data_IF_637712787354
#
_entry.id   IF_637712787354
#
_cell.length_a   1.000
_cell.length_b   1.000
_cell.length_c   1.000
_cell.angle_alpha   90.00
_cell.angle_beta   90.00
_cell.angle_gamma   90.00
#
_symmetry.space_group_name_H-M   'P 1'
#
loop_
_entity.id
_entity.type
_entity.pdbx_description
1 polymer ?
#
# COMPACT_ATOMS: atom_id res chain seq x y z
N UNK A 1 -5.21 -3.03 16.69
CA UNK A 1 -5.55 -1.08 15.74
C UNK A 1 -4.82 -1.09 14.97
N UNK A 2 -5.60 -0.86 13.38
CA UNK A 2 -4.71 -0.64 12.46
C UNK A 2 -3.84 0.39 11.75
N UNK A 3 -2.46 -0.17 11.59
CA UNK A 3 -1.28 0.80 11.35
C UNK A 3 -2.37 1.62 10.57
N UNK A 4 -1.48 3.30 10.84
CA UNK A 4 -1.96 4.25 9.78
C UNK A 4 -0.92 3.94 8.24
N UNK A 5 0.11 3.41 8.15
CA UNK A 5 0.90 3.12 7.20
C UNK A 5 1.40 2.13 7.15
N UNK A 6 1.87 1.56 5.89
CA UNK A 6 2.83 0.22 5.32
C UNK A 6 3.97 0.10 5.25
N UNK A 7 4.87 0.06 5.33
CA UNK A 7 6.14 0.17 4.43
C UNK A 7 6.56 -1.28 3.55
N UNK A 8 6.20 -1.12 1.87
CA UNK A 8 6.47 -2.17 0.77
C UNK A 8 7.71 -1.63 0.44
N UNK A 9 8.89 -1.33 1.56
CA UNK A 9 10.17 -1.39 0.62
C UNK A 9 10.96 0.17 -0.34
N UNK A 10 10.16 0.24 -1.35
CA UNK A 10 10.30 1.89 -2.10
C UNK A 10 8.97 2.46 -1.70
N UNK A 11 8.04 2.08 -1.59
CA UNK A 11 6.53 2.82 -1.05
C UNK A 11 6.25 2.64 0.39
N UNK A 12 5.56 3.69 1.06
CA UNK A 12 4.80 3.98 1.74
C UNK A 12 3.42 4.03 1.76
N UNK A 13 2.82 3.37 1.99
CA UNK A 13 1.31 3.33 2.04
C UNK A 13 0.74 3.92 3.12
N UNK A 14 -0.56 4.94 2.76
CA UNK A 14 -0.99 5.84 3.91
C UNK A 14 -2.38 5.92 3.68
N UNK A 15 -3.30 5.18 5.14
CA UNK A 15 -4.60 4.32 4.85
C UNK A 15 -5.43 6.04 5.13
N UNK A 16 -5.13 7.31 5.76
CA UNK A 16 -5.71 8.31 5.95
C UNK A 16 -5.77 9.28 4.41
N UNK A 17 -4.36 9.20 3.95
CA UNK A 17 -4.99 9.84 2.36
C UNK A 17 -5.36 8.69 1.35
N UNK A 18 -5.42 7.40 1.73
CA UNK A 18 -5.93 6.31 0.71
C UNK A 18 -4.76 5.93 -0.61
N UNK A 19 -3.84 6.64 -0.79
CA UNK A 19 -2.51 6.34 -1.62
C UNK A 19 -1.56 6.12 -1.13
N UNK A 20 -0.54 5.87 -2.26
CA UNK A 20 0.84 5.48 -1.34
C UNK A 20 1.87 6.34 -2.15
N UNK A 21 3.08 6.38 -1.56
CA UNK A 21 4.55 7.35 -2.33
C UNK A 21 5.77 6.71 -2.11
N UNK A 22 6.33 7.09 -2.92
CA UNK A 22 7.63 6.83 -3.07
C UNK A 22 7.92 8.49 -2.70
N UNK A 23 8.85 8.64 -1.42
CA UNK A 23 9.61 9.21 -0.58
C UNK A 23 8.37 10.29 -0.43
N UNK A 24 8.97 11.60 -1.00
CA UNK A 24 7.56 12.65 -1.44
C UNK A 24 6.36 12.44 -2.27
N UNK A 25 6.80 11.67 -3.18
CA UNK A 25 5.61 11.48 -4.71
C UNK A 25 4.72 10.89 -4.12
N UNK A 26 3.56 11.40 -4.03
CA UNK A 26 1.85 10.74 -4.39
C UNK A 26 1.70 9.97 -5.85
N UNK A 27 1.39 8.77 -5.86
CA UNK A 27 0.93 8.00 -6.74
C UNK A 27 0.02 8.09 -7.48
N UNK A 28 -1.28 8.91 -6.84
CA UNK A 28 -2.38 9.23 -7.06
C UNK A 28 -3.61 7.90 -7.29
N UNK A 29 -3.33 6.88 -6.53
CA UNK A 29 -4.46 6.43 -6.54
C UNK A 29 -5.26 6.10 -6.36
N UNK A 30 -6.20 4.92 -7.20
CA UNK A 30 -7.92 5.00 -7.40
C UNK A 30 -8.04 4.62 -6.10
N UNK A 31 -9.65 4.75 -5.17
CA UNK A 31 -9.64 3.86 -4.14
C UNK A 31 -9.68 2.43 -4.33
N UNK A 32 -9.54 1.97 -4.97
CA UNK A 32 -9.95 0.48 -5.63
C UNK A 32 -8.83 -0.05 -5.60
N UNK A 33 -7.62 0.75 -6.26
CA UNK A 33 -6.08 0.39 -6.51
C UNK A 33 -5.19 0.56 -5.24
N UNK A 34 -5.76 1.47 -4.16
CA UNK A 34 -5.30 1.33 -3.19
C UNK A 34 -5.98 0.28 -1.97
N UNK A 35 -7.12 0.08 -2.30
CA UNK A 35 -7.91 -1.13 -1.45
C UNK A 35 -6.86 -2.49 -2.04
N UNK A 36 -6.68 -2.52 -3.07
CA UNK A 36 -6.13 -3.71 -3.49
C UNK A 36 -4.98 -4.26 -3.31
N UNK A 37 -4.32 -2.91 -3.41
CA UNK A 37 -2.61 -2.66 -3.10
C UNK A 37 -2.24 -3.31 -1.20
N UNK A 38 -3.58 -2.21 -0.34
CA UNK A 38 -3.65 -2.72 1.16
C UNK A 38 -3.95 -3.92 1.46
N UNK A 39 -4.66 -4.57 0.47
CA UNK A 39 -5.33 -5.91 0.48
C UNK A 39 -3.92 -6.82 0.54
N UNK A 40 -3.27 -7.58 -0.73
CA UNK A 40 -2.20 -7.69 -0.69
C UNK A 40 -1.05 -7.10 0.08
N UNK A 41 -0.66 -6.16 0.88
CA UNK A 41 0.61 -5.96 1.71
C UNK A 41 -0.23 -6.43 2.99
N UNK A 42 -1.58 -6.81 3.26
CA UNK A 42 -1.78 -7.74 4.18
C UNK A 42 -1.13 -8.83 4.88
N UNK A 43 -0.97 -9.28 3.72
CA UNK A 43 -0.55 -10.83 3.68
C UNK A 43 1.05 -11.15 2.57
N UNK A 44 1.66 -10.23 2.93
CA UNK A 44 2.96 -10.34 1.85
C UNK A 44 3.19 -11.70 1.47
N UNK A 45 3.33 -12.14 0.34
CA UNK A 45 4.26 -13.47 -0.27
C UNK A 45 2.41 -14.32 -0.53
N UNK A 46 1.34 -14.05 0.11
CA UNK A 46 0.41 -15.06 -0.12
C UNK A 46 -0.58 -14.68 -1.40
N UNK A 47 -1.03 -15.76 -1.50
CA UNK A 47 -1.84 -15.77 -3.43
C UNK A 47 -3.23 -15.13 -2.70
N UNK A 48 -3.61 -14.08 -3.32
CA UNK A 48 -4.88 -13.42 -3.16
C UNK A 48 -5.61 -13.93 -4.60
N UNK A 49 -6.33 -14.50 -4.37
CA UNK A 49 -7.56 -14.96 -5.23
C UNK A 49 -8.48 -13.16 -5.89
N UNK A 50 -8.84 -13.74 -6.94
CA UNK A 50 -10.06 -12.81 -7.95
C UNK A 50 -11.08 -12.43 -6.84
N UNK A 51 -11.75 -13.85 -6.53
CA UNK A 51 -13.06 -14.17 -5.71
C UNK A 51 -12.91 -12.79 -4.20
N UNK A 52 -11.47 -13.23 -3.96
CA UNK A 52 -10.73 -12.54 -2.65
C UNK A 52 -11.41 -11.27 -2.87
N UNK A 53 -10.80 -10.83 -3.82
CA UNK A 53 -10.18 -9.58 -3.76
C UNK A 53 -11.26 -8.54 -4.28
N UNK A 54 -12.76 -9.29 -4.91
CA UNK A 54 -13.78 -8.89 -5.54
C UNK A 54 -14.87 -8.66 -4.32
N UNK A 55 -14.62 -9.57 -3.20
CA UNK A 55 -14.84 -9.71 -1.98
C UNK A 55 -14.56 -8.68 -0.80
N UNK A 56 -13.15 -8.63 -0.89
CA UNK A 56 -12.76 -7.73 -0.35
C UNK A 56 -12.59 -5.85 -0.38
N UNK A 57 -12.81 -5.84 -1.59
CA UNK A 57 -12.25 -4.21 -2.13
C UNK A 57 -13.95 -4.15 -2.92
N UNK A 58 -14.13 -4.57 -3.60
CA UNK A 58 -15.58 -4.44 -4.31
C UNK A 58 -16.79 -4.75 -3.44
N UNK A 59 -16.58 -5.30 -2.16
CA UNK A 59 -17.95 -5.82 -1.06
C UNK A 59 -18.88 -6.68 -2.44
N UNK A 60 -18.41 -7.62 -3.16
CA UNK A 60 -19.01 -8.14 -4.25
C UNK A 60 -19.33 -10.00 -3.48
N UNK A 61 -20.10 -10.46 -3.35
CA UNK A 61 -20.20 -11.66 -2.90
C UNK A 61 -20.24 -12.97 -4.15
N UNK A 62 -20.92 -11.97 -5.38
CA UNK A 62 -20.28 -12.79 -6.85
C UNK A 62 -19.79 -12.28 -7.60
N UNK A 63 -19.03 -12.83 -8.68
CA UNK A 63 -18.26 -12.56 -9.89
C UNK A 63 -18.98 -11.87 -10.82
N UNK A 64 -18.82 -10.72 -10.97
CA UNK A 64 -18.86 -10.07 -12.03
C UNK A 64 -19.01 -10.77 -13.39
N UNK A 65 -19.38 -10.50 -14.72
CA UNK A 65 -19.29 -11.00 -15.46
C UNK A 65 -17.97 -10.10 -16.16
N UNK A 66 -17.68 -8.77 -15.88
CA UNK A 66 -16.66 -8.01 -16.29
C UNK A 66 -15.32 -8.25 -15.52
N UNK A 67 -14.14 -7.90 -16.63
CA UNK A 67 -13.10 -7.88 -16.16
C UNK A 67 -12.16 -6.63 -15.33
N UNK A 68 -13.36 -6.21 -14.05
CA UNK A 68 -13.18 -5.36 -13.22
C UNK A 68 -11.83 -5.38 -12.32
N UNK A 69 -11.84 -6.33 -11.66
CA UNK A 69 -10.20 -6.57 -10.92
C UNK A 69 -8.83 -6.31 -11.78
N UNK A 70 -9.07 -6.83 -13.14
CA UNK A 70 -7.89 -7.05 -13.88
C UNK A 70 -7.13 -5.67 -14.48
N UNK A 71 -8.12 -5.08 -14.89
CA UNK A 71 -8.50 -3.71 -15.40
C UNK A 71 -8.20 -2.77 -14.16
N UNK A 72 -8.25 -2.87 -12.86
CA UNK A 72 -7.77 -1.90 -12.56
C UNK A 72 -6.22 -2.36 -11.34
N UNK A 73 -6.23 -3.96 -11.59
CA UNK A 73 -4.79 -4.27 -11.56
C UNK A 73 -3.56 -3.27 -12.82
N UNK A 74 -4.45 -3.72 -13.90
CA UNK A 74 -3.52 -3.02 -14.99
C UNK A 74 -3.46 -1.70 -14.85
N UNK A 75 -4.31 -0.76 -14.48
CA UNK A 75 -3.95 0.74 -13.54
C UNK A 75 -2.93 0.95 -12.89
N UNK A 76 -3.50 0.02 -11.74
CA UNK A 76 -2.15 0.27 -10.65
C UNK A 76 -0.73 -0.06 -11.14
N UNK A 77 -0.41 -1.02 -11.61
CA UNK A 77 0.65 -1.53 -12.06
C UNK A 77 1.23 -0.72 -12.88
N UNK A 78 0.83 0.26 -14.03
CA UNK A 78 1.27 1.47 -14.83
C UNK A 78 1.54 2.67 -13.37
N UNK A 79 0.85 3.18 -12.90
CA UNK A 79 0.89 4.08 -11.74
C UNK A 79 2.32 2.97 -11.02
N UNK A 80 2.55 2.27 -10.71
CA UNK A 80 4.21 1.75 -10.09
C UNK A 80 5.02 1.53 -10.82
N UNK A 81 4.92 1.52 -12.16
CA UNK A 81 5.70 1.24 -13.72
C UNK A 81 6.43 2.69 -12.79
N UNK A 82 5.71 4.05 -13.49
CA UNK A 82 6.13 4.80 -13.02
C UNK A 82 6.95 5.74 -12.02
N UNK A 83 6.92 5.14 -10.55
CA UNK A 83 7.19 4.69 -9.88
C UNK A 83 8.70 3.77 -9.64
N UNK A 84 8.83 3.02 -10.83
CA UNK A 84 10.03 1.59 -10.62
C UNK A 84 9.75 0.92 -9.68
N UNK A 85 8.43 0.34 -9.22
CA UNK A 85 7.49 -0.44 -8.49
C UNK A 85 6.74 -1.16 -8.79
N UNK A 86 6.95 -1.55 -10.13
CA UNK A 86 5.64 -2.35 -10.55
C UNK A 86 5.78 -4.12 -10.21
N UNK A 87 7.17 -4.34 -10.05
CA UNK A 87 7.54 -5.54 -9.25
C UNK A 87 6.38 -6.21 -7.67
N UNK A 88 5.80 -4.81 -7.16
CA UNK A 88 5.14 -4.92 -6.06
C UNK A 88 4.06 -5.71 -6.22
N UNK A 89 3.27 -5.73 -7.41
CA UNK A 89 2.16 -6.66 -7.79
C UNK A 89 2.56 -7.66 -8.78
N UNK A 90 2.23 -8.66 -8.43
CA UNK A 90 2.70 -10.18 -9.48
C UNK A 90 1.40 -10.83 -9.33
N UNK A 91 1.23 -11.84 -10.33
CA UNK A 91 0.19 -12.38 -10.91
C UNK A 91 0.94 -13.63 -10.75
N UNK A 92 0.34 -14.22 -9.55
CA UNK A 92 0.10 -15.73 -8.92
C UNK A 92 0.27 -16.98 -10.59
N UNK A 93 1.04 -17.92 -10.41
CA UNK A 93 1.20 -19.17 -12.12
C UNK A 93 -0.26 -19.94 -11.53
N UNK A 94 -0.54 -19.79 -10.22
CA UNK A 94 -2.40 -20.50 -10.26
C UNK A 94 -3.46 -19.52 -10.25
N UNK A 95 -3.00 -18.39 -10.65
CA UNK A 95 -4.21 -17.38 -10.71
C UNK A 95 -4.33 -16.13 -9.99
N UNK A 96 -4.78 -15.26 -9.86
CA UNK A 96 -4.68 -14.26 -8.76
C UNK A 96 -3.55 -13.51 -8.58
N UNK A 97 -3.05 -12.50 -7.24
CA UNK A 97 -2.55 -11.92 -7.37
C UNK A 97 -1.56 -12.02 -5.86
N UNK A 98 -0.28 -11.35 -5.62
CA UNK A 98 0.22 -11.70 -4.92
C UNK A 98 1.47 -10.46 -4.51
N UNK A 99 1.59 -9.85 -3.26
CA UNK A 99 2.42 -9.34 -3.49
C UNK A 99 3.26 -9.90 -2.94
N UNK A 100 4.92 -9.54 -3.77
CA UNK A 100 6.39 -10.49 -3.17
C UNK A 100 6.63 -10.10 -1.48
N UNK A 101 7.38 -10.79 -1.17
CA UNK A 101 7.77 -10.24 0.38
C UNK A 101 9.06 -9.72 -0.36
N UNK A 102 9.40 -8.33 0.63
CA UNK A 102 9.89 -7.88 -0.22
C UNK A 102 11.90 -8.17 0.43
N UNK A 103 12.23 -8.29 -0.84
CA UNK A 103 13.59 -8.73 -1.33
C UNK A 103 14.28 -7.66 -1.08
N UNK A 104 15.69 -7.97 -0.22
CA UNK A 104 16.35 -6.94 0.60
C UNK A 104 17.01 -5.96 -0.08
N UNK A 105 16.97 -6.68 -1.84
CA UNK A 105 18.34 -6.14 -2.85
C UNK A 105 16.92 -4.72 -3.00
N UNK A 106 15.71 -4.52 -2.72
CA UNK A 106 14.73 -3.42 -3.32
C UNK A 106 14.77 -2.13 -2.27
N UNK A 107 16.06 -2.65 -1.02
CA UNK A 107 15.83 -2.09 0.02
C UNK A 107 16.97 -1.03 0.38
N UNK A 108 17.77 -0.89 -0.86
CA UNK A 108 19.24 -0.36 -0.98
C UNK A 108 19.02 1.59 -0.98
N UNK A 109 17.23 2.13 -1.39
CA UNK A 109 17.35 3.13 -1.84
C UNK A 109 15.94 3.64 -1.18
N UNK A 110 16.53 3.97 0.34
CA UNK A 110 15.68 4.71 1.39
C UNK A 110 16.05 6.27 1.52
N UNK A 111 15.47 7.22 0.54
CA UNK A 111 15.60 8.11 1.56
C UNK A 111 15.55 8.29 2.67
N UNK A 112 16.55 9.24 3.82
CA UNK A 112 15.87 9.68 5.08
C UNK A 112 14.76 10.52 4.81
N UNK A 113 13.55 10.18 4.72
CA UNK A 113 12.16 11.17 5.82
C UNK A 113 11.60 10.29 6.66
N UNK A 114 11.77 9.73 7.12
CA UNK A 114 10.86 9.39 8.84
C UNK A 114 11.61 10.32 10.29
N UNK A 115 11.99 11.45 10.19
CA UNK A 115 12.34 12.04 11.31
C UNK A 115 11.74 13.83 11.40
N UNK A 116 10.65 13.54 10.40
CA UNK A 116 9.86 15.14 10.97
C UNK A 116 8.41 14.73 11.88
N UNK A 117 8.30 13.21 12.34
CA UNK A 117 7.15 13.23 12.96
C UNK A 117 8.30 12.91 14.81
N UNK A 118 9.19 12.37 14.78
CA UNK A 118 10.16 12.36 15.96
C UNK A 118 10.84 13.71 16.46
N UNK A 119 11.23 14.59 15.20
CA UNK A 119 11.35 16.15 15.91
C UNK A 119 9.76 16.64 16.83
N UNK A 120 8.62 16.63 16.16
CA UNK A 120 7.65 17.16 17.11
C UNK A 120 7.33 16.75 18.41
N UNK A 121 7.77 15.65 18.15
CA UNK A 121 7.10 14.67 19.71
C UNK A 121 8.68 14.97 20.35
N UNK A 122 9.54 15.64 19.95
CA UNK A 122 10.64 15.83 20.79
C UNK A 122 10.76 17.83 21.70
N UNK A 123 10.01 18.44 20.74
CA UNK A 123 9.16 19.53 21.33
C UNK A 123 8.63 20.07 21.79
N UNK A 124 7.33 19.18 21.85
CA UNK A 124 6.69 18.85 23.33
C UNK A 124 6.84 18.11 24.47
N UNK A 125 7.52 19.34 24.52
CA UNK A 125 7.69 18.73 26.31
C UNK A 125 7.33 19.31 27.61
N UNK A 126 6.26 18.09 27.56
CA UNK A 126 5.06 17.99 28.57
C UNK A 126 5.70 18.79 29.77
N UNK A 127 5.39 20.28 29.89
CA UNK A 127 5.80 21.36 31.04
C UNK A 127 4.34 21.48 31.23
N UNK A 128 4.00 21.43 32.38
CA UNK A 128 2.94 22.03 33.13
C UNK A 128 1.36 22.57 32.58
N UNK A 129 0.37 21.44 32.83
CA UNK A 129 -0.87 22.15 33.32
C UNK A 129 -1.16 21.67 34.56
N UNK A 130 -1.01 22.15 35.25
CA UNK A 130 -1.74 22.39 36.70
C UNK A 130 -1.74 24.22 36.99
N UNK A 131 -3.10 24.35 36.52
CA UNK A 131 -3.48 25.03 37.67
C UNK A 131 -4.68 25.10 38.69
N UNK A 132 -4.64 25.12 39.70
CA UNK A 132 -5.37 25.96 40.99
C UNK A 132 -7.16 25.68 40.89
#
# INVERSE_FOLDING_TARGET
MLPRWRDLGPLTLDLFHRDARQGARWLGLHPREFGLLWRLADSPGERVTRAQLLKDVWRLNHEPETNSVEVHVSRLRAKLALAGCESLVETAPEGGYRLPKANPSLLARRPPQADALDHCLRELDWSAVSPS
#
